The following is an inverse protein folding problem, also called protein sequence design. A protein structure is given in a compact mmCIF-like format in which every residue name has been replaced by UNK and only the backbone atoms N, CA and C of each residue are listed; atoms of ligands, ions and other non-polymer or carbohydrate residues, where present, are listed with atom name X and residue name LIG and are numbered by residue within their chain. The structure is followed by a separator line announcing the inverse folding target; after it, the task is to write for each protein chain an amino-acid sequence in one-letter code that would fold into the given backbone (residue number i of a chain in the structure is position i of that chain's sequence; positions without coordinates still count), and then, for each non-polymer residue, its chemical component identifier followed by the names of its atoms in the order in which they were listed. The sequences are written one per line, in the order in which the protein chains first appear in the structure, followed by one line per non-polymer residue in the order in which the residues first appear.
data_IF_969591373057
#
_entry.id   IF_969591373057
#
_cell.length_a   1.000
_cell.length_b   1.000
_cell.length_c   1.000
_cell.angle_alpha   90.00
_cell.angle_beta   90.00
_cell.angle_gamma   90.00
#
_symmetry.space_group_name_H-M   'P 1'
#
loop_
_entity.id
_entity.type
_entity.pdbx_description
1 polymer ?
#
# COMPACT_ATOMS: atom_id res chain seq x y z
N UNK A 1 -5.14 49.93 -20.01
CA UNK A 1 -5.05 50.51 -18.53
C UNK A 1 -4.53 49.69 -17.81
N UNK A 2 -3.10 49.73 -17.21
CA UNK A 2 -2.74 49.20 -15.74
C UNK A 2 -2.30 48.24 -15.19
N UNK A 3 -1.62 47.45 -15.23
CA UNK A 3 -1.14 46.21 -14.28
C UNK A 3 -0.79 46.62 -12.89
N UNK A 4 -0.05 45.63 -11.91
CA UNK A 4 -0.52 45.27 -10.99
C UNK A 4 0.01 45.44 -9.04
N UNK A 5 -0.55 45.15 -8.23
CA UNK A 5 0.18 45.48 -6.94
C UNK A 5 0.62 44.36 -6.44
N UNK A 6 1.46 44.36 -6.74
CA UNK A 6 2.04 43.10 -5.43
C UNK A 6 3.32 43.80 -3.95
N UNK A 7 3.26 44.12 -3.22
CA UNK A 7 4.07 44.84 -1.90
C UNK A 7 4.52 43.62 -1.08
N UNK A 8 6.01 42.79 -1.04
CA UNK A 8 6.73 42.25 -0.14
C UNK A 8 7.32 43.50 0.85
N UNK A 9 7.50 43.53 1.61
CA UNK A 9 8.39 43.64 3.28
C UNK A 9 8.94 42.91 4.33
N UNK A 10 9.90 42.43 3.88
CA UNK A 10 11.33 43.02 4.60
C UNK A 10 11.25 43.17 5.84
N UNK A 11 11.62 42.48 7.07
CA UNK A 11 12.88 42.71 7.07
C UNK A 11 13.37 42.83 8.59
N UNK A 12 14.52 41.82 9.19
CA UNK A 12 14.35 42.36 10.89
C UNK A 12 15.05 41.53 10.70
N UNK A 13 16.51 41.58 10.97
CA UNK A 13 17.41 40.76 11.92
C UNK A 13 18.55 42.18 12.39
N UNK A 14 19.06 42.36 14.34
CA UNK A 14 20.45 41.49 14.11
C UNK A 14 20.13 40.88 15.52
N UNK A 15 21.51 40.05 16.17
CA UNK A 15 22.87 40.59 16.63
C UNK A 15 23.84 39.49 17.05
N UNK A 16 24.80 40.18 17.26
CA UNK A 16 25.87 39.17 16.97
C UNK A 16 26.92 38.29 18.33
N UNK A 17 27.93 37.63 18.14
CA UNK A 17 28.31 37.34 18.99
C UNK A 17 28.46 36.30 20.25
N UNK A 18 28.84 35.35 20.67
CA UNK A 18 30.42 34.60 21.22
C UNK A 18 30.60 33.63 21.27
N UNK A 19 31.83 32.90 20.90
CA UNK A 19 32.70 31.97 20.79
C UNK A 19 32.96 31.12 22.25
N UNK A 20 34.03 30.27 21.99
CA UNK A 20 34.87 29.96 21.27
C UNK A 20 35.07 28.18 20.85
N UNK A 21 36.24 27.87 20.13
CA UNK A 21 36.99 26.80 19.65
C UNK A 21 37.35 25.88 21.22
N UNK A 22 37.19 24.62 20.67
CA UNK A 22 37.82 23.49 21.35
C UNK A 22 37.50 22.06 20.64
N UNK A 23 38.51 21.83 19.87
CA UNK A 23 38.84 20.59 19.53
C UNK A 23 39.07 19.50 20.09
N UNK A 24 38.24 18.52 19.99
CA UNK A 24 38.32 17.00 20.92
C UNK A 24 38.11 15.73 19.99
N UNK A 25 39.18 15.01 19.21
CA UNK A 25 39.84 13.76 18.83
C UNK A 25 39.36 12.95 19.91
N UNK A 26 38.80 11.59 19.64
CA UNK A 26 38.81 10.16 19.92
C UNK A 26 37.87 9.85 20.79
N UNK A 27 38.03 8.62 20.95
CA UNK A 27 38.27 7.19 20.30
C UNK A 27 36.58 6.35 19.85
N UNK A 28 37.19 5.83 18.71
CA UNK A 28 35.97 5.09 18.32
C UNK A 28 35.20 4.27 19.08
N UNK A 29 33.77 4.37 18.96
CA UNK A 29 32.84 3.02 19.57
C UNK A 29 32.29 2.80 17.83
N UNK A 30 32.61 1.93 17.42
CA UNK A 30 31.38 1.21 16.73
C UNK A 30 30.01 1.19 17.58
N UNK A 31 29.60 1.90 17.18
CA UNK A 31 27.83 1.71 16.95
C UNK A 31 27.56 0.77 16.25
N UNK A 32 26.89 -0.25 17.00
CA UNK A 32 26.74 -1.64 16.47
C UNK A 32 25.40 -1.28 15.67
N UNK A 33 24.96 -1.05 14.43
CA UNK A 33 24.51 -0.92 13.46
C UNK A 33 23.19 -1.43 13.89
N UNK A 34 22.18 -1.08 15.34
CA UNK A 34 21.05 -1.56 15.32
C UNK A 34 20.42 -1.02 14.03
N UNK A 35 20.62 -1.40 12.62
CA UNK A 35 19.45 -1.01 11.76
C UNK A 35 18.97 -2.22 11.23
N UNK A 36 18.73 -3.44 11.53
CA UNK A 36 18.21 -4.46 11.13
C UNK A 36 16.87 -4.83 11.83
N UNK A 37 16.73 -4.35 13.27
CA UNK A 37 15.38 -4.58 13.76
C UNK A 37 13.89 -3.80 13.54
N UNK A 38 14.19 -2.64 12.96
CA UNK A 38 13.11 -1.63 12.27
C UNK A 38 12.15 -1.81 11.00
N UNK A 39 12.59 -3.35 10.65
CA UNK A 39 11.48 -3.41 9.06
C UNK A 39 11.44 -5.10 9.15
N UNK A 40 11.05 -5.44 10.02
CA UNK A 40 10.76 -6.59 9.59
C UNK A 40 9.52 -6.81 10.08
N UNK A 41 8.47 -6.88 8.93
CA UNK A 41 6.97 -7.23 8.84
C UNK A 41 7.21 -8.93 9.30
N UNK A 42 6.10 -9.27 10.44
CA UNK A 42 6.72 -10.47 10.94
C UNK A 42 5.86 -11.60 9.82
N UNK A 43 5.96 -12.58 10.06
CA UNK A 43 5.18 -13.86 8.69
C UNK A 43 3.92 -14.00 9.09
N UNK A 44 3.34 -13.67 10.49
CA UNK A 44 2.43 -14.58 10.87
C UNK A 44 1.19 -13.12 10.81
N UNK A 45 1.71 -12.12 10.85
CA UNK A 45 1.34 -10.67 10.31
C UNK A 45 1.46 -10.27 8.73
N UNK A 46 1.75 -10.95 7.99
CA UNK A 46 1.67 -10.48 6.21
C UNK A 46 0.87 -12.02 6.43
N UNK A 47 0.83 -12.98 6.85
CA UNK A 47 0.02 -14.38 6.74
C UNK A 47 -1.74 -13.62 7.00
N UNK A 48 -1.45 -13.00 8.31
CA UNK A 48 -2.87 -12.62 8.86
C UNK A 48 -3.80 -11.53 7.94
N UNK A 49 -2.86 -10.60 6.92
CA UNK A 49 -3.38 -9.87 6.48
C UNK A 49 -3.82 -10.11 5.01
N UNK A 50 -2.81 -11.51 4.93
CA UNK A 50 -3.15 -12.00 3.04
C UNK A 50 -4.63 -13.02 3.47
N UNK A 51 -4.64 -13.01 4.66
CA UNK A 51 -5.96 -14.26 4.91
C UNK A 51 -7.53 -13.15 4.84
N UNK A 52 -7.23 -11.94 5.76
CA UNK A 52 -8.23 -10.58 5.40
C UNK A 52 -8.03 -10.56 4.09
N UNK A 53 -7.14 -9.82 3.59
CA UNK A 53 -7.25 -9.68 1.99
C UNK A 53 -8.00 -10.62 1.36
N UNK A 54 -8.28 -12.08 1.60
CA UNK A 54 -8.68 -12.78 0.64
C UNK A 54 -10.43 -13.75 1.19
N UNK A 55 -10.73 -12.56 2.53
CA UNK A 55 -11.83 -12.55 3.24
C UNK A 55 -12.69 -11.38 2.17
N UNK A 56 -12.20 -9.89 1.72
CA UNK A 56 -12.45 -9.47 1.59
C UNK A 56 -13.05 -9.58 -0.06
N UNK A 57 -11.84 -10.33 -0.93
CA UNK A 57 -12.81 -10.65 -1.80
C UNK A 57 -13.49 -11.47 -2.20
N UNK A 58 -13.99 -12.69 -1.24
CA UNK A 58 -15.01 -13.42 -1.60
C UNK A 58 -16.22 -12.78 -0.89
N UNK A 59 -15.83 -11.63 0.08
CA UNK A 59 -16.96 -10.42 0.27
C UNK A 59 -17.63 -10.06 -0.71
N UNK A 60 -16.42 -9.49 -2.45
CA UNK A 60 -17.01 -9.17 -2.78
C UNK A 60 -17.36 -9.56 -4.02
N UNK A 61 -17.15 -10.87 -4.15
CA UNK A 61 -17.88 -11.58 -5.09
C UNK A 61 -19.50 -12.38 -4.68
N UNK A 62 -19.99 -12.25 -3.74
CA UNK A 62 -21.00 -12.50 -2.82
C UNK A 62 -21.87 -11.15 -3.58
N UNK A 63 -21.35 -9.77 -3.26
CA UNK A 63 -21.93 -8.58 -3.43
C UNK A 63 -22.21 -8.46 -5.39
N UNK A 64 -20.91 -8.81 -5.78
CA UNK A 64 -20.98 -8.43 -7.05
C UNK A 64 -22.34 -10.31 -7.54
N UNK A 65 -22.63 -11.41 -7.28
CA UNK A 65 -23.25 -12.21 -7.28
C UNK A 65 -24.53 -11.63 -7.08
N UNK A 66 -24.73 -10.81 -6.00
CA UNK A 66 -25.89 -10.39 -5.37
C UNK A 66 -26.51 -9.25 -6.67
N UNK A 67 -25.35 -8.53 -6.82
CA UNK A 67 -26.00 -7.56 -8.20
C UNK A 67 -26.04 -8.06 -9.23
N UNK A 68 -25.55 -9.00 -9.81
CA UNK A 68 -25.78 -9.48 -10.96
C UNK A 68 -27.47 -9.76 -11.08
N UNK A 69 -27.54 -10.72 -10.07
CA UNK A 69 -28.88 -11.22 -10.18
C UNK A 69 -30.25 -10.19 -10.11
N UNK A 70 -29.97 -8.78 -8.87
CA UNK A 70 -30.75 -7.87 -8.67
C UNK A 70 -31.32 -6.87 -10.29
N UNK A 71 -29.80 -7.19 -11.06
CA UNK A 71 -29.80 -6.52 -12.10
C UNK A 71 -30.43 -7.42 -13.44
N UNK A 72 -29.88 -8.26 -13.70
CA UNK A 72 -30.76 -9.52 -14.07
C UNK A 72 -32.38 -9.58 -13.93
N UNK A 73 -33.12 -9.80 -13.35
CA UNK A 73 -34.02 -9.46 -12.59
C UNK A 73 -35.16 -8.22 -13.43
N UNK A 74 -34.02 -7.10 -13.65
CA UNK A 74 -34.72 -5.45 -14.04
C UNK A 74 -34.48 -5.75 -15.69
N UNK A 75 -33.58 -6.11 -15.64
CA UNK A 75 -33.23 -6.61 -17.31
C UNK A 75 -34.39 -7.10 -17.97
N UNK A 76 -34.82 -8.50 -17.59
CA UNK A 76 -35.85 -9.13 -17.82
C UNK A 76 -36.93 -8.59 -18.70
N UNK A 77 -36.81 -7.33 -17.46
CA UNK A 77 -38.55 -6.55 -17.90
C UNK A 77 -38.42 -5.06 -18.73
N UNK A 78 -36.94 -4.96 -19.60
CA UNK A 78 -36.43 -3.91 -19.68
C UNK A 78 -36.60 -3.91 -21.19
N UNK A 79 -37.44 -3.77 -21.99
CA UNK A 79 -37.44 -3.79 -23.63
C UNK A 79 -36.80 -2.41 -24.46
N UNK A 80 -36.52 -2.06 -25.36
CA UNK A 80 -36.34 -1.09 -26.56
C UNK A 80 -34.53 -0.30 -25.94
N UNK A 81 -34.12 0.58 -26.58
CA UNK A 81 -33.29 1.17 -27.42
C UNK A 81 -32.58 1.17 -25.83
N UNK A 82 -32.92 1.71 -23.90
CA UNK A 82 -32.20 1.58 -23.40
C UNK A 82 -31.61 0.35 -23.10
N UNK A 83 -32.02 -1.11 -22.96
CA UNK A 83 -31.82 -2.00 -23.09
C UNK A 83 -30.29 -2.17 -22.96
N UNK A 84 -29.98 -1.97 -24.30
CA UNK A 84 -28.82 -2.16 -25.31
C UNK A 84 -27.50 -1.05 -24.44
N UNK A 85 -27.83 -0.13 -24.23
CA UNK A 85 -26.88 0.88 -23.64
C UNK A 85 -26.86 0.49 -22.43
N UNK A 86 -27.79 -0.16 -21.42
CA UNK A 86 -28.06 -0.78 -20.15
C UNK A 86 -26.77 -1.72 -20.33
N UNK A 87 -27.45 -2.63 -20.97
CA UNK A 87 -26.59 -3.85 -21.04
C UNK A 87 -24.64 -3.98 -21.19
N UNK A 88 -23.97 -2.78 -22.32
CA UNK A 88 -22.89 -2.45 -22.41
C UNK A 88 -22.66 -2.01 -20.83
N UNK A 89 -23.00 -1.16 -20.15
CA UNK A 89 -22.38 -0.30 -18.98
C UNK A 89 -22.72 -1.73 -17.74
N UNK A 90 -23.51 -2.75 -17.78
CA UNK A 90 -23.66 -3.55 -17.11
C UNK A 90 -22.06 -4.82 -17.18
N UNK A 91 -21.46 -4.96 -18.49
CA UNK A 91 -20.75 -5.99 -19.18
C UNK A 91 -19.59 -5.30 -18.65
N UNK A 92 -19.75 -4.04 -18.67
CA UNK A 92 -18.18 -3.18 -18.20
C UNK A 92 -18.06 -3.20 -16.95
N UNK A 93 -19.34 -3.14 -15.87
CA UNK A 93 -19.13 -3.14 -14.61
C UNK A 93 -18.74 -4.36 -14.16
N UNK A 94 -19.19 -5.66 -14.64
CA UNK A 94 -18.87 -6.73 -13.85
C UNK A 94 -17.29 -6.88 -14.64
N UNK A 95 -16.48 -6.71 -15.40
CA UNK A 95 -15.75 -6.29 -16.15
C UNK A 95 -14.56 -5.57 -14.84
N UNK A 96 -15.01 -4.94 -14.78
CA UNK A 96 -14.47 -4.01 -13.62
C UNK A 96 -14.19 -4.85 -12.02
N UNK A 97 -15.53 -5.03 -11.69
CA UNK A 97 -15.94 -5.96 -10.23
C UNK A 97 -14.72 -7.00 -10.59
N UNK A 98 -14.39 -7.85 -11.83
CA UNK A 98 -13.79 -9.16 -11.33
C UNK A 98 -11.97 -8.64 -11.47
N UNK A 99 -11.64 -7.87 -12.24
CA UNK A 99 -10.74 -6.74 -11.89
C UNK A 99 -10.22 -6.70 -10.99
N UNK A 100 -11.06 -6.38 -9.68
CA UNK A 100 -11.03 -5.45 -8.69
C UNK A 100 -10.79 -6.92 -7.70
N UNK A 101 -11.70 -7.97 -7.86
CA UNK A 101 -11.04 -9.51 -7.22
C UNK A 101 -9.96 -9.67 -7.40
N UNK A 102 -9.81 -10.23 -9.05
CA UNK A 102 -8.25 -10.64 -9.01
C UNK A 102 -7.27 -10.06 -8.50
N UNK A 103 -7.28 -8.42 -8.25
CA UNK A 103 -6.14 -7.38 -7.90
C UNK A 103 -6.18 -8.10 -6.86
N UNK A 104 -7.45 -8.24 -5.66
CA UNK A 104 -7.01 -8.43 -4.04
C UNK A 104 -6.41 -9.79 -4.08
N UNK A 105 -7.36 -11.23 -5.01
CA UNK A 105 -6.16 -12.30 -4.54
C UNK A 105 -5.01 -12.12 -5.21
N UNK A 106 -4.01 -10.95 -5.72
CA UNK A 106 -3.25 -11.12 -6.54
C UNK A 106 -2.61 -10.46 -5.20
N UNK A 107 -2.60 -9.38 -4.54
CA UNK A 107 -2.34 -8.93 -3.30
C UNK A 107 -1.76 -9.86 -1.93
N UNK A 108 -3.05 -10.83 -1.85
CA UNK A 108 -2.92 -12.02 -1.06
C UNK A 108 -2.07 -12.63 -1.53
N UNK A 109 -1.41 -12.59 -2.34
CA UNK A 109 -0.62 -14.11 -3.11
C UNK A 109 1.05 -13.58 -2.81
N UNK A 110 0.84 -12.36 -3.07
CA UNK A 110 2.05 -11.72 -2.84
C UNK A 110 2.51 -11.39 -1.29
N UNK A 111 1.76 -11.26 -0.26
CA UNK A 111 1.33 -11.08 1.10
C UNK A 111 2.22 -12.34 1.66
N UNK A 112 1.67 -13.43 0.83
CA UNK A 112 1.97 -14.75 1.35
C UNK A 112 3.40 -15.01 1.46
N UNK A 113 3.53 -15.19 -0.24
CA UNK A 113 5.12 -14.85 -0.96
C UNK A 113 5.89 -14.09 0.07
N UNK A 114 5.55 -12.77 0.25
CA UNK A 114 6.94 -12.16 1.36
C UNK A 114 6.75 -12.68 2.37
N UNK A 115 5.74 -13.39 2.98
CA UNK A 115 6.35 -13.74 4.73
C UNK A 115 7.31 -15.71 4.50
N UNK A 116 6.97 -16.30 3.30
CA UNK A 116 7.73 -17.20 3.07
C UNK A 116 9.28 -16.43 2.29
N UNK A 117 9.40 -15.85 1.98
CA UNK A 117 10.60 -15.38 1.52
C UNK A 117 11.53 -14.51 3.02
N UNK A 118 10.59 -14.06 3.71
CA UNK A 118 11.42 -13.48 5.14
C UNK A 118 11.83 -14.91 5.95
N UNK A 119 11.22 -15.72 6.07
CA UNK A 119 12.04 -16.94 6.70
C UNK A 119 12.99 -17.91 6.22
N UNK A 120 12.95 -17.74 5.09
CA UNK A 120 13.97 -18.29 3.68
C UNK A 120 15.69 -17.63 4.13
N UNK A 121 15.35 -15.98 4.20
CA UNK A 121 16.32 -15.17 4.82
C UNK A 121 16.92 -15.50 6.13
N UNK A 122 15.55 -15.42 7.07
CA UNK A 122 16.18 -16.17 8.53
C UNK A 122 17.06 -17.00 8.83
N UNK A 123 16.23 -18.04 8.08
CA UNK A 123 17.28 -19.45 8.60
C UNK A 123 18.52 -19.32 7.79
N UNK A 124 18.32 -18.68 6.73
CA UNK A 124 20.16 -19.10 5.68
C UNK A 124 20.89 -18.06 6.91
N UNK A 125 20.37 -16.73 7.36
CA UNK A 125 21.53 -16.14 8.14
C UNK A 125 21.63 -17.08 9.59
N UNK A 126 20.59 -17.38 10.08
CA UNK A 126 20.79 -18.69 11.45
C UNK A 126 21.40 -19.64 11.63
N UNK A 127 21.74 -20.21 10.23
CA UNK A 127 22.37 -21.39 9.65
C UNK A 127 23.85 -20.76 9.64
N UNK A 128 24.30 -19.78 8.44
CA UNK A 128 25.76 -18.84 8.65
C UNK A 128 25.76 -18.92 9.99
N UNK A 129 25.68 -18.33 10.79
CA UNK A 129 25.58 -17.97 12.46
C UNK A 129 26.31 -18.90 13.11
N UNK A 130 25.86 -20.22 12.67
CA UNK A 130 25.73 -21.42 13.67
C UNK A 130 27.46 -22.54 13.24
N UNK A 131 27.70 -21.74 11.96
CA UNK A 131 28.74 -22.11 11.48
C UNK A 131 30.53 -21.84 11.90
N UNK A 132 29.96 -20.39 12.10
CA UNK A 132 31.13 -19.78 13.25
C UNK A 132 31.45 -20.13 14.23
#
# INVERSE_FOLDING_TARGET
MSEPGAETSAGGAPDRRSGPDHPHHLPGGTTPMASSDLLRVGRGELQAHAVQVRGLAGQMDQTIAQTEQRIQALLDSWFGLGAGAFGDLFADWHRAAQTCHDSLMAVAARLERSGQSNDDHDQAVAGALRTQ
#
